data_IF_655527810941
#
_entry.id   IF_655527810941
#
_cell.length_a   1.000
_cell.length_b   1.000
_cell.length_c   1.000
_cell.angle_alpha   90.00
_cell.angle_beta   90.00
_cell.angle_gamma   90.00
#
_symmetry.space_group_name_H-M   'P 1'
#
loop_
_entity.id
_entity.type
_entity.pdbx_description
1 polymer ?
#
# COMPACT_ATOMS: atom_id res chain seq x y z
N UNK A 1 -12.38 -3.67 -2.39
CA UNK A 1 -11.78 -3.01 -3.36
C UNK A 1 -13.25 -2.36 -4.32
N UNK A 2 -12.97 -1.21 -5.09
CA UNK A 2 -13.57 -0.92 -6.35
C UNK A 2 -13.57 -1.04 -7.66
N UNK A 3 -14.30 -1.27 -7.98
CA UNK A 3 -14.85 -2.09 -9.52
C UNK A 3 -13.79 -1.32 -10.78
N UNK A 4 -12.86 0.10 -10.08
CA UNK A 4 -12.37 0.66 -11.19
C UNK A 4 -10.89 0.00 -10.91
N UNK A 5 -10.54 0.25 -9.31
CA UNK A 5 -9.35 -0.67 -9.17
C UNK A 5 -8.90 -1.90 -9.61
N UNK A 6 -10.21 -2.38 -9.72
CA UNK A 6 -9.94 -4.15 -9.88
C UNK A 6 -9.53 -4.16 -11.62
N UNK A 7 -9.92 -3.65 -12.21
CA UNK A 7 -10.17 -3.11 -13.80
C UNK A 7 -8.83 -2.80 -14.09
N UNK A 8 -8.14 -2.12 -12.90
CA UNK A 8 -6.63 -1.31 -13.75
C UNK A 8 -5.50 -2.42 -12.85
N UNK A 9 -5.92 -3.78 -12.50
CA UNK A 9 -4.74 -5.04 -11.99
C UNK A 9 -4.27 -4.33 -10.60
N UNK A 10 -5.85 -3.67 -9.80
CA UNK A 10 -5.87 -3.41 -8.15
C UNK A 10 -5.19 -4.69 -7.32
N UNK A 11 -5.56 -6.05 -8.00
CA UNK A 11 -5.35 -7.23 -7.51
C UNK A 11 -3.99 -7.79 -7.47
N UNK A 12 -3.67 -7.14 -8.73
CA UNK A 12 -2.68 -7.79 -8.94
C UNK A 12 -1.06 -6.94 -8.08
N UNK A 13 -1.80 -5.67 -7.53
CA UNK A 13 -0.72 -4.54 -6.75
C UNK A 13 -0.82 -5.50 -5.33
N UNK A 14 -2.09 -6.07 -4.89
CA UNK A 14 -2.41 -6.54 -3.53
C UNK A 14 -1.55 -7.51 -3.43
N UNK A 15 -1.69 -8.70 -4.38
CA UNK A 15 -0.62 -9.92 -4.21
C UNK A 15 0.75 -9.35 -4.31
N UNK A 16 1.27 -8.32 -4.98
CA UNK A 16 2.86 -7.93 -5.03
C UNK A 16 2.92 -7.58 -3.71
N UNK A 17 2.07 -6.50 -2.78
CA UNK A 17 1.87 -6.16 -1.79
C UNK A 17 2.19 -6.95 -0.79
N UNK A 18 1.45 -7.96 -0.75
CA UNK A 18 1.05 -9.66 -0.12
C UNK A 18 2.64 -10.27 0.38
N UNK A 19 3.03 -10.22 -1.15
CA UNK A 19 4.39 -10.57 -1.62
C UNK A 19 5.72 -10.35 -0.64
N UNK A 20 5.60 -8.93 -0.87
CA UNK A 20 6.55 -7.53 -0.21
C UNK A 20 7.17 -7.17 1.29
N UNK A 21 5.73 -7.69 2.03
CA UNK A 21 5.11 -7.19 2.96
C UNK A 21 4.84 -8.77 3.78
N UNK A 22 5.00 -10.50 3.33
CA UNK A 22 4.47 -10.92 4.17
C UNK A 22 3.37 -11.11 4.88
N UNK A 23 2.84 -9.98 4.15
CA UNK A 23 1.38 -9.80 5.13
C UNK A 23 0.23 -10.16 4.45
N UNK A 24 -1.02 -10.59 5.27
CA UNK A 24 -2.45 -11.05 4.42
C UNK A 24 -3.15 -9.31 4.38
N UNK A 25 -4.04 -9.51 3.76
CA UNK A 25 -5.36 -8.40 3.25
C UNK A 25 -5.78 -8.33 5.06
N UNK A 26 -5.92 -7.36 5.30
CA UNK A 26 -6.65 -6.89 6.35
C UNK A 26 -5.59 -7.57 8.08
N UNK A 27 -4.73 -7.69 7.60
CA UNK A 27 -3.59 -8.34 8.96
C UNK A 27 -2.16 -7.33 8.90
N UNK A 28 -1.23 -7.11 9.95
CA UNK A 28 -0.34 -6.33 10.39
C UNK A 28 0.74 -7.25 9.66
N UNK A 29 1.79 -6.50 9.43
CA UNK A 29 3.24 -7.39 9.08
C UNK A 29 3.72 -7.38 10.44
N UNK A 30 4.60 -9.04 10.36
CA UNK A 30 5.01 -9.13 11.80
C UNK A 30 6.07 -7.89 12.30
N UNK A 31 6.80 -7.50 11.17
CA UNK A 31 7.34 -6.58 11.72
C UNK A 31 6.63 -5.17 12.44
N UNK A 32 5.10 -5.17 12.79
CA UNK A 32 4.58 -4.32 12.77
C UNK A 32 4.74 -2.86 12.39
N UNK A 33 5.39 -2.62 11.58
CA UNK A 33 5.38 -1.41 10.84
C UNK A 33 4.50 -1.03 9.75
N UNK A 34 3.70 -1.93 9.02
CA UNK A 34 3.10 -1.69 8.03
C UNK A 34 1.72 -3.06 8.50
N UNK A 35 0.61 -2.33 8.23
CA UNK A 35 -0.60 -2.56 8.47
C UNK A 35 -1.62 -2.92 6.83
N UNK A 36 -2.07 -3.63 6.08
CA UNK A 36 -2.72 -4.01 5.03
C UNK A 36 -4.37 -3.72 5.09
N UNK A 37 -5.06 -3.09 4.80
CA UNK A 37 -5.90 -3.24 4.81
C UNK A 37 -6.72 -2.65 3.78
N UNK A 38 -8.17 -3.47 2.77
CA UNK A 38 -8.20 -3.45 1.52
C UNK A 38 -9.96 -2.60 1.85
N UNK A 39 -9.47 -1.23 1.44
CA UNK A 39 -10.71 -0.45 1.51
C UNK A 39 -12.14 -0.75 0.42
N UNK A 40 -13.24 -0.34 0.67
CA UNK A 40 -13.63 -0.56 -0.85
C UNK A 40 -14.15 0.56 -1.64
N UNK A 41 -14.09 1.86 -1.39
CA UNK A 41 -13.95 3.25 -2.27
C UNK A 41 -12.69 4.23 -1.38
N UNK A 42 -11.94 4.53 -1.89
CA UNK A 42 -11.76 5.91 -1.46
C UNK A 42 -12.06 7.45 -2.31
N UNK A 43 -12.99 7.25 -3.09
CA UNK A 43 -13.56 8.24 -3.52
C UNK A 43 -12.71 8.84 -5.27
N UNK A 44 -11.53 7.94 -5.46
CA UNK A 44 -10.52 8.62 -6.24
C UNK A 44 -10.39 7.74 -7.28
N UNK A 45 -11.97 7.59 -8.26
CA UNK A 45 -12.30 6.41 -8.93
C UNK A 45 -11.32 7.04 -10.12
N UNK A 46 -10.87 8.30 -10.54
CA UNK A 46 -10.21 8.40 -11.14
C UNK A 46 -8.56 8.22 -11.18
N UNK A 47 -8.12 8.14 -10.31
CA UNK A 47 -6.89 7.99 -10.00
C UNK A 47 -6.19 6.05 -9.66
N UNK A 48 -7.25 5.42 -10.20
CA UNK A 48 -7.24 3.81 -10.29
C UNK A 48 -6.00 3.32 -10.04
N UNK A 49 -5.71 2.18 -9.28
CA UNK A 49 -4.59 1.84 -8.76
C UNK A 49 -4.27 2.78 -7.61
N UNK A 50 -5.15 3.27 -6.48
CA UNK A 50 -5.08 3.82 -5.21
C UNK A 50 -4.64 3.42 -3.81
N UNK A 51 -3.53 3.81 -2.95
CA UNK A 51 -3.04 2.98 -2.20
C UNK A 51 -3.03 4.58 -1.07
N UNK A 52 -3.10 4.47 0.35
CA UNK A 52 -3.33 5.60 1.63
C UNK A 52 -2.09 5.46 2.59
N UNK A 53 -1.33 6.01 3.11
CA UNK A 53 -0.24 5.15 4.03
C UNK A 53 -0.16 6.68 4.61
N UNK A 54 -0.52 6.45 5.87
CA UNK A 54 -0.54 7.71 6.74
C UNK A 54 -0.84 9.56 6.42
N UNK A 55 -2.22 8.77 5.67
CA UNK A 55 -2.95 9.77 5.25
C UNK A 55 -2.66 10.69 4.00
N UNK A 56 -1.44 10.22 3.36
CA UNK A 56 -1.02 10.22 1.72
C UNK A 56 -1.28 9.55 0.91
N UNK A 57 -2.38 10.30 -0.17
CA UNK A 57 -2.97 9.32 -0.89
C UNK A 57 -1.99 8.91 -2.54
N UNK A 58 -1.27 7.87 -2.70
CA UNK A 58 -0.73 7.70 -3.93
C UNK A 58 -1.69 7.31 -4.76
N UNK A 59 -1.82 7.56 -5.93
CA UNK A 59 -2.45 7.59 -7.06
C UNK A 59 -1.51 6.59 -8.74
N UNK A 60 -2.12 5.98 -9.60
CA UNK A 60 -1.64 5.59 -10.52
C UNK A 60 0.06 4.75 -9.96
N UNK A 61 -0.32 3.67 -9.05
CA UNK A 61 0.72 3.03 -9.04
C UNK A 61 0.90 2.01 -9.50
N UNK A 62 2.06 1.30 -9.44
CA UNK A 62 2.58 0.35 -10.70
C UNK A 62 3.80 -0.41 -9.61
N UNK A 63 3.39 -2.06 -9.93
CA UNK A 63 4.46 -3.08 -8.73
C UNK A 63 5.64 -2.44 -8.69
N UNK A 64 6.35 -1.82 -9.63
CA UNK A 64 7.81 -2.15 -9.44
C UNK A 64 7.69 -0.46 -8.53
N UNK A 65 6.95 0.52 -8.37
CA UNK A 65 7.56 1.73 -6.93
C UNK A 65 6.86 0.99 -6.18
N UNK A 66 6.31 -0.10 -5.40
CA UNK A 66 6.26 -0.77 -3.86
C UNK A 66 7.22 -0.79 -3.51
N UNK A 67 8.24 -1.54 -3.66
CA UNK A 67 9.35 -1.07 -2.82
C UNK A 67 10.26 -0.13 -2.77
N UNK A 68 10.40 0.71 -3.74
CA UNK A 68 10.80 1.99 -3.20
C UNK A 68 10.03 2.68 -2.26
N UNK A 69 8.67 2.41 -2.43
CA UNK A 69 7.59 3.58 -1.44
C UNK A 69 7.66 2.73 0.30
N UNK A 70 7.69 1.60 0.16
CA UNK A 70 7.78 1.12 1.63
C UNK A 70 9.39 1.11 1.85
N UNK A 71 10.25 0.44 1.17
CA UNK A 71 11.64 1.33 1.76
C UNK A 71 11.62 2.91 2.32
N UNK A 72 11.28 3.63 1.35
CA UNK A 72 11.45 5.13 2.22
C UNK A 72 10.56 5.02 4.08
N UNK A 73 9.21 4.66 3.82
CA UNK A 73 9.02 4.32 4.82
C UNK A 73 9.46 3.44 6.04
N UNK A 74 10.03 2.80 5.68
CA UNK A 74 11.02 1.78 6.81
C UNK A 74 11.82 2.50 7.10
N UNK A 75 12.29 3.14 6.54
CA UNK A 75 13.88 4.88 6.81
C UNK A 75 13.44 5.16 7.60
N UNK A 76 11.80 6.15 7.40
CA UNK A 76 11.61 7.22 7.91
C UNK A 76 11.21 7.16 9.35
N UNK A 77 10.75 6.06 9.51
CA UNK A 77 10.12 5.52 10.97
C UNK A 77 11.66 5.12 11.62
N UNK A 78 12.44 4.17 11.24
CA UNK A 78 13.23 4.05 11.92
C UNK A 78 14.46 5.86 12.74
N UNK A 79 14.11 6.83 11.63
CA UNK A 79 14.75 8.04 11.72
C UNK A 79 14.11 8.53 12.47
N UNK A 80 12.32 7.98 13.23
CA UNK A 80 11.71 8.72 14.47
C UNK A 80 12.01 8.23 15.50
N UNK A 81 12.80 7.13 15.86
CA UNK A 81 12.99 6.20 17.18
C UNK A 81 14.40 6.76 17.79
N UNK A 82 14.76 7.95 16.93
CA UNK A 82 16.24 8.41 18.25
C UNK A 82 16.15 10.25 18.20
N UNK A 83 14.68 10.67 18.48
CA UNK A 83 14.53 12.17 18.94
C UNK A 83 14.16 12.35 20.54
#
# INVERSE_FOLDING_TARGET
MGTACYLKGGNDLITEIEQLLGVGVNSTSSDGLFSLELVRCVGCCGLASVMVINGKTYGNLKKNMLPEIFAEYRNKEEGKANG
#
